data_IF_970236059100
#
_entry.id   IF_970236059100
#
_cell.length_a   1.000
_cell.length_b   1.000
_cell.length_c   1.000
_cell.angle_alpha   90.00
_cell.angle_beta   90.00
_cell.angle_gamma   90.00
#
_symmetry.space_group_name_H-M   'P 1'
#
loop_
_entity.id
_entity.type
_entity.pdbx_description
1 polymer ?
#
# COMPACT_ATOMS: atom_id res chain seq x y z
N UNK A 1 29.84 37.15 -62.56
CA UNK A 1 30.90 37.79 -61.41
C UNK A 1 30.85 37.08 -60.33
N UNK A 2 31.92 36.04 -60.06
CA UNK A 2 31.89 35.38 -58.85
C UNK A 2 32.33 36.39 -57.58
N UNK A 3 31.91 35.60 -56.45
CA UNK A 3 32.65 35.79 -55.20
C UNK A 3 32.20 35.36 -53.68
N UNK A 4 32.83 34.75 -52.94
CA UNK A 4 32.72 34.14 -51.72
C UNK A 4 31.37 33.13 -51.10
N UNK A 5 31.91 31.62 -50.60
CA UNK A 5 32.58 31.51 -49.96
C UNK A 5 32.69 30.68 -48.50
N UNK A 6 32.54 29.67 -47.91
CA UNK A 6 32.60 29.24 -46.87
C UNK A 6 31.62 28.50 -45.60
N UNK A 7 31.02 27.74 -45.17
CA UNK A 7 30.25 27.11 -44.13
C UNK A 7 29.95 25.80 -43.66
N UNK A 8 30.13 24.88 -44.34
CA UNK A 8 30.58 24.05 -43.24
C UNK A 8 29.47 22.43 -43.45
N UNK A 9 29.58 21.51 -42.90
CA UNK A 9 28.57 20.08 -42.92
C UNK A 9 28.80 18.88 -44.40
N UNK A 10 29.28 18.10 -44.26
CA UNK A 10 29.54 16.75 -43.09
C UNK A 10 29.53 15.78 -44.49
N UNK A 11 30.28 15.68 -45.23
CA UNK A 11 30.62 14.72 -46.13
C UNK A 11 32.63 14.44 -46.34
N UNK A 12 32.99 15.12 -45.94
CA UNK A 12 34.75 14.85 -46.30
C UNK A 12 35.67 15.55 -45.63
N UNK A 13 35.64 14.97 -44.14
CA UNK A 13 36.62 15.58 -43.34
C UNK A 13 36.89 14.10 -42.11
N UNK A 14 36.33 12.97 -42.89
CA UNK A 14 36.88 11.93 -42.06
C UNK A 14 37.80 10.67 -43.35
N UNK A 15 38.04 11.25 -44.56
CA UNK A 15 38.98 10.57 -45.49
C UNK A 15 40.69 10.81 -45.17
N UNK A 16 40.73 10.82 -43.72
CA UNK A 16 42.31 11.14 -43.23
C UNK A 16 42.62 10.76 -42.34
N UNK A 17 41.94 9.66 -41.67
CA UNK A 17 42.37 8.76 -40.15
C UNK A 17 41.75 7.63 -40.71
N UNK A 18 42.48 6.81 -41.65
CA UNK A 18 41.75 5.48 -41.83
C UNK A 18 42.93 4.55 -42.82
N UNK A 19 43.66 5.43 -43.33
CA UNK A 19 45.09 5.15 -44.12
C UNK A 19 45.81 4.01 -43.64
N UNK A 20 46.00 3.06 -42.17
CA UNK A 20 46.98 2.10 -41.78
C UNK A 20 45.40 0.90 -41.39
N UNK A 21 44.80 0.34 -42.56
CA UNK A 21 44.20 -1.29 -41.90
C UNK A 21 44.45 -1.71 -42.93
N UNK A 22 45.40 -2.86 -42.56
CA UNK A 22 45.57 -3.90 -43.67
C UNK A 22 45.01 -5.07 -43.74
N UNK A 23 43.93 -4.88 -42.93
CA UNK A 23 42.93 -6.26 -42.57
C UNK A 23 41.89 -6.26 -42.95
N UNK A 24 41.37 -5.85 -44.14
CA UNK A 24 40.40 -5.72 -44.95
C UNK A 24 40.57 -5.92 -46.29
N UNK A 25 39.83 -7.12 -47.06
CA UNK A 25 39.66 -7.94 -48.13
C UNK A 25 39.41 -6.90 -48.99
N UNK A 26 40.27 -7.00 -50.29
CA UNK A 26 40.08 -6.17 -51.30
C UNK A 26 39.88 -6.59 -52.42
N UNK A 27 38.69 -6.21 -53.55
CA UNK A 27 37.92 -6.49 -54.56
C UNK A 27 38.61 -7.73 -55.34
N UNK A 28 39.42 -7.65 -55.48
CA UNK A 28 40.35 -9.16 -56.19
C UNK A 28 39.99 -10.74 -56.09
N UNK A 29 39.74 -10.83 -54.63
CA UNK A 29 38.72 -12.00 -53.86
C UNK A 29 37.97 -13.08 -54.56
N UNK A 30 36.96 -12.57 -55.04
CA UNK A 30 35.98 -12.66 -55.21
C UNK A 30 35.09 -13.28 -56.76
N UNK A 31 36.15 -13.03 -57.42
CA UNK A 31 36.19 -14.08 -58.36
C UNK A 31 36.69 -15.90 -59.23
N UNK A 32 37.42 -16.16 -58.23
CA UNK A 32 37.93 -17.09 -57.62
C UNK A 32 36.91 -18.12 -57.24
N UNK A 33 36.67 -18.10 -56.29
CA UNK A 33 35.60 -18.82 -55.53
C UNK A 33 34.27 -18.95 -55.77
N UNK A 34 34.15 -17.79 -56.81
CA UNK A 34 32.41 -18.19 -57.87
C UNK A 34 32.76 -19.14 -59.10
N UNK A 35 33.96 -18.89 -59.09
CA UNK A 35 34.49 -20.47 -60.64
C UNK A 35 34.41 -21.97 -59.67
N UNK A 36 34.84 -22.02 -58.65
CA UNK A 36 34.62 -23.40 -57.99
C UNK A 36 33.19 -23.84 -57.38
N UNK A 37 32.31 -22.83 -57.37
CA UNK A 37 30.69 -22.99 -57.34
C UNK A 37 30.18 -23.47 -58.35
N UNK A 38 29.88 -22.99 -59.48
CA UNK A 38 29.99 -23.42 -60.71
C UNK A 38 30.35 -24.57 -61.23
N UNK A 39 31.71 -25.08 -61.04
CA UNK A 39 32.47 -26.63 -61.09
C UNK A 39 31.56 -27.72 -60.69
N UNK A 40 31.28 -27.03 -59.15
CA UNK A 40 30.78 -28.58 -58.00
C UNK A 40 29.35 -28.50 -58.79
N UNK A 41 28.53 -27.17 -59.41
CA UNK A 41 27.21 -27.79 -59.26
C UNK A 41 27.17 -28.28 -60.61
N UNK A 42 27.94 -28.63 -61.56
CA UNK A 42 28.43 -28.92 -62.97
C UNK A 42 28.45 -30.58 -62.79
N UNK A 43 29.10 -30.71 -61.56
CA UNK A 43 29.43 -32.26 -61.00
C UNK A 43 28.26 -32.63 -60.05
N UNK A 44 27.48 -32.45 -59.22
CA UNK A 44 26.22 -32.55 -59.32
C UNK A 44 25.09 -32.76 -60.11
N UNK A 45 25.09 -32.34 -61.32
CA UNK A 45 24.15 -32.99 -62.22
C UNK A 45 24.55 -34.04 -63.21
N UNK A 46 25.60 -34.19 -63.20
CA UNK A 46 26.52 -35.55 -64.02
C UNK A 46 26.02 -36.57 -64.10
N UNK A 47 25.00 -36.88 -62.54
CA UNK A 47 24.97 -38.31 -62.51
C UNK A 47 25.60 -39.54 -62.82
N UNK A 48 26.55 -39.91 -62.26
CA UNK A 48 27.56 -40.98 -62.30
C UNK A 48 27.19 -41.89 -60.72
N UNK A 49 26.03 -42.51 -61.13
CA UNK A 49 26.10 -43.46 -60.09
C UNK A 49 27.73 -44.25 -59.50
N UNK A 50 27.61 -43.67 -57.97
CA UNK A 50 28.57 -44.65 -57.51
C UNK A 50 28.01 -45.55 -56.65
N UNK A 51 28.57 -46.73 -57.38
CA UNK A 51 27.82 -48.25 -57.01
C UNK A 51 28.65 -48.26 -55.47
N UNK A 52 29.82 -48.26 -55.20
CA UNK A 52 30.12 -48.63 -54.01
C UNK A 52 29.69 -48.04 -52.65
N UNK A 53 28.53 -46.73 -52.43
CA UNK A 53 28.05 -46.17 -51.60
C UNK A 53 26.87 -46.74 -51.59
N UNK A 54 26.35 -47.55 -52.59
CA UNK A 54 24.94 -47.74 -51.89
C UNK A 54 25.12 -49.26 -51.38
N UNK A 55 26.48 -50.08 -51.82
CA UNK A 55 26.28 -51.33 -50.84
C UNK A 55 26.71 -50.87 -49.32
N UNK A 56 26.96 -49.43 -48.79
CA UNK A 56 27.29 -49.26 -47.27
C UNK A 56 26.23 -48.43 -46.77
N UNK A 57 25.07 -48.46 -47.52
CA UNK A 57 23.31 -48.02 -47.09
C UNK A 57 22.67 -49.19 -46.67
N UNK A 58 22.80 -50.38 -47.59
CA UNK A 58 22.77 -51.55 -47.45
C UNK A 58 22.67 -52.71 -45.89
N UNK A 59 23.88 -51.68 -44.94
CA UNK A 59 24.33 -52.57 -43.92
C UNK A 59 24.15 -51.60 -42.98
N UNK A 60 23.89 -50.46 -43.15
CA UNK A 60 23.14 -49.80 -42.33
C UNK A 60 21.84 -49.71 -41.63
N UNK A 61 20.99 -50.12 -42.45
CA UNK A 61 19.75 -50.51 -42.08
C UNK A 61 19.26 -51.69 -41.84
N UNK A 62 20.09 -52.56 -41.93
CA UNK A 62 20.10 -53.73 -40.99
C UNK A 62 20.55 -53.68 -38.98
N UNK A 63 21.50 -52.69 -39.19
CA UNK A 63 22.15 -52.61 -38.29
C UNK A 63 20.88 -51.11 -36.97
N UNK A 64 20.57 -50.64 -38.12
CA UNK A 64 19.34 -49.26 -37.36
C UNK A 64 18.22 -50.78 -37.20
N UNK A 65 17.51 -51.48 -38.18
CA UNK A 65 16.60 -52.07 -37.84
C UNK A 65 16.51 -53.07 -36.28
N UNK A 66 18.00 -53.39 -36.21
CA UNK A 66 18.10 -54.53 -34.84
C UNK A 66 18.28 -53.77 -33.89
N UNK A 67 18.35 -52.41 -33.84
CA UNK A 67 19.12 -51.45 -32.84
C UNK A 67 17.25 -50.97 -32.55
N UNK A 68 16.62 -50.26 -33.34
CA UNK A 68 14.94 -50.30 -33.53
C UNK A 68 14.51 -51.49 -32.72
N UNK A 69 14.47 -52.35 -33.48
CA UNK A 69 13.76 -53.75 -32.58
C UNK A 69 13.78 -54.10 -31.16
N UNK A 70 15.31 -53.56 -30.77
CA UNK A 70 16.13 -54.07 -29.43
C UNK A 70 15.21 -52.94 -28.58
N UNK A 71 15.18 -51.66 -29.29
CA UNK A 71 14.46 -50.74 -28.57
C UNK A 71 12.86 -50.60 -28.59
N UNK A 72 12.27 -51.18 -29.09
CA UNK A 72 10.84 -51.27 -29.57
C UNK A 72 10.66 -52.92 -27.66
N UNK A 73 11.28 -53.77 -28.06
CA UNK A 73 11.58 -54.94 -26.84
C UNK A 73 11.55 -54.08 -25.45
N UNK A 74 12.68 -52.90 -25.50
CA UNK A 74 12.85 -52.28 -23.81
C UNK A 74 11.51 -51.98 -23.55
N UNK A 75 10.89 -50.67 -24.71
CA UNK A 75 10.13 -50.45 -24.29
C UNK A 75 8.53 -50.77 -24.03
N UNK A 76 8.39 -51.87 -24.06
CA UNK A 76 7.01 -53.21 -24.26
C UNK A 76 7.76 -53.74 -22.69
N UNK A 77 8.86 -53.89 -22.20
CA UNK A 77 9.03 -54.38 -21.21
C UNK A 77 8.84 -53.39 -19.94
N UNK A 78 9.87 -52.05 -20.20
CA UNK A 78 9.00 -51.12 -19.59
C UNK A 78 7.72 -50.39 -19.36
N UNK A 79 6.70 -50.45 -20.47
CA UNK A 79 5.89 -50.52 -20.26
C UNK A 79 4.90 -51.39 -18.99
N UNK A 80 4.91 -52.26 -19.36
CA UNK A 80 4.56 -53.66 -17.94
C UNK A 80 5.23 -53.36 -16.86
N UNK A 81 6.51 -53.27 -16.64
CA UNK A 81 6.89 -52.84 -14.92
C UNK A 81 6.50 -51.67 -14.47
N UNK A 82 6.04 -50.47 -15.35
CA UNK A 82 6.04 -49.23 -15.31
C UNK A 82 4.32 -49.14 -14.59
N UNK A 83 3.27 -50.14 -15.32
CA UNK A 83 1.94 -50.34 -14.92
C UNK A 83 1.88 -51.15 -13.83
N UNK A 84 2.63 -52.02 -13.63
CA UNK A 84 2.76 -52.75 -12.22
C UNK A 84 3.13 -51.71 -10.85
N UNK A 85 4.06 -51.12 -11.25
CA UNK A 85 5.14 -50.06 -10.06
C UNK A 85 3.89 -49.23 -9.99
N UNK A 86 3.32 -48.57 -10.44
CA UNK A 86 1.93 -47.45 -10.38
C UNK A 86 0.89 -47.99 -9.85
N UNK A 87 0.57 -49.10 -10.13
CA UNK A 87 -0.65 -49.86 -9.58
C UNK A 87 -0.37 -50.35 -8.32
N UNK A 88 0.83 -50.72 -7.69
CA UNK A 88 1.25 -51.36 -6.54
C UNK A 88 1.50 -50.11 -5.56
N UNK A 89 1.44 -48.98 -6.19
CA UNK A 89 1.70 -47.70 -4.90
C UNK A 89 3.22 -47.82 -4.25
N UNK A 90 4.15 -48.43 -4.53
CA UNK A 90 5.36 -48.44 -3.97
C UNK A 90 6.34 -47.43 -4.58
N UNK A 91 7.02 -46.34 -3.42
CA UNK A 91 7.90 -45.58 -3.62
C UNK A 91 9.08 -46.12 -4.19
N UNK A 92 9.11 -47.51 -3.93
CA UNK A 92 10.84 -48.07 -4.07
C UNK A 92 11.15 -48.87 -5.13
N UNK A 93 9.74 -49.48 -6.07
CA UNK A 93 9.37 -50.32 -7.09
C UNK A 93 9.47 -48.78 -8.17
N UNK A 94 8.83 -47.64 -7.87
CA UNK A 94 9.25 -46.18 -8.74
C UNK A 94 10.59 -46.22 -8.58
N UNK A 95 11.32 -46.17 -7.99
CA UNK A 95 12.99 -45.73 -7.59
C UNK A 95 13.96 -46.82 -8.54
N UNK A 96 13.59 -48.08 -8.13
CA UNK A 96 14.02 -49.30 -8.89
C UNK A 96 13.90 -49.42 -10.67
N UNK A 97 12.61 -49.05 -10.83
CA UNK A 97 12.64 -48.26 -12.36
C UNK A 97 13.18 -47.17 -12.82
N UNK A 98 13.46 -46.48 -12.00
CA UNK A 98 14.31 -45.42 -12.62
C UNK A 98 15.73 -45.39 -12.74
N UNK A 99 16.52 -46.90 -11.86
CA UNK A 99 17.40 -47.35 -11.51
C UNK A 99 17.77 -48.49 -13.25
N UNK A 100 16.62 -49.18 -13.03
CA UNK A 100 16.67 -50.15 -14.22
C UNK A 100 16.50 -49.52 -15.59
N UNK A 101 15.53 -48.14 -15.64
CA UNK A 101 15.00 -47.90 -17.40
C UNK A 101 15.55 -46.05 -17.34
N UNK A 102 17.17 -45.97 -17.26
CA UNK A 102 17.56 -44.52 -17.17
C UNK A 102 17.37 -44.00 -18.40
N UNK A 103 16.78 -44.37 -19.58
CA UNK A 103 16.14 -43.42 -20.84
C UNK A 103 14.64 -43.05 -20.53
N UNK A 104 13.89 -43.79 -19.78
CA UNK A 104 12.31 -43.27 -19.44
C UNK A 104 12.44 -42.40 -18.32
N UNK A 105 12.93 -41.71 -17.86
CA UNK A 105 12.97 -40.70 -16.47
C UNK A 105 12.20 -40.20 -16.65
N UNK A 106 12.31 -39.06 -17.58
CA UNK A 106 11.08 -38.35 -17.66
C UNK A 106 9.39 -38.56 -17.61
N UNK A 107 9.24 -39.60 -18.34
CA UNK A 107 8.35 -40.59 -18.20
C UNK A 107 7.74 -40.98 -17.00
N UNK A 108 8.61 -41.46 -16.19
CA UNK A 108 8.51 -41.97 -14.87
C UNK A 108 8.20 -41.25 -13.42
N UNK A 109 9.22 -39.67 -13.52
CA UNK A 109 9.05 -38.36 -13.03
C UNK A 109 7.44 -37.65 -13.45
N UNK A 110 6.89 -37.89 -14.45
CA UNK A 110 5.77 -37.54 -14.81
C UNK A 110 4.70 -38.12 -14.15
N UNK A 111 5.03 -39.62 -14.14
CA UNK A 111 4.43 -40.36 -13.65
C UNK A 111 4.08 -40.48 -11.70
N UNK A 112 5.34 -39.99 -11.41
CA UNK A 112 5.44 -39.87 -9.76
C UNK A 112 4.48 -38.64 -9.25
N UNK A 113 4.71 -37.46 -10.13
CA UNK A 113 3.87 -36.18 -10.04
C UNK A 113 2.47 -36.43 -10.05
N UNK A 114 1.96 -37.05 -11.33
CA UNK A 114 0.07 -37.71 -10.97
C UNK A 114 -0.03 -38.44 -9.82
N UNK A 115 0.81 -39.47 -9.42
CA UNK A 115 0.21 -40.31 -8.39
C UNK A 115 0.58 -39.52 -7.51
N UNK A 116 1.58 -38.44 -6.78
CA UNK A 116 1.61 -37.64 -5.75
C UNK A 116 0.58 -37.04 -5.79
N UNK A 117 -0.32 -35.99 -7.07
CA UNK A 117 -1.91 -35.57 -6.96
C UNK A 117 -2.77 -36.37 -6.90
N UNK A 118 -3.16 -37.14 -7.28
CA UNK A 118 -4.21 -38.39 -7.32
C UNK A 118 -4.07 -38.66 -5.77
N UNK A 119 -3.50 -38.81 -4.87
CA UNK A 119 -2.90 -39.22 -3.55
C UNK A 119 -2.73 -38.32 -3.14
N UNK A 120 -2.76 -36.65 -3.31
CA UNK A 120 -3.30 -35.65 -2.50
C UNK A 120 -5.11 -35.46 -2.83
N UNK A 121 -5.05 -35.19 -4.06
CA UNK A 121 -6.87 -34.95 -4.12
C UNK A 121 -7.63 -35.85 -3.46
N UNK A 122 -7.11 -37.04 -3.31
CA UNK A 122 -7.94 -38.39 -2.64
C UNK A 122 -7.90 -38.72 -0.88
N UNK A 123 -6.62 -37.79 -0.48
CA UNK A 123 -6.86 -37.46 0.95
C UNK A 123 -7.51 -36.19 1.19
N UNK A 124 -7.44 -35.12 0.07
CA UNK A 124 -8.43 -33.59 0.18
C UNK A 124 -10.00 -33.93 0.21
N UNK A 125 -10.20 -35.48 -0.80
CA UNK A 125 -11.56 -35.58 -0.77
C UNK A 125 -12.24 -36.65 0.64
N UNK A 126 -11.33 -37.48 1.02
CA UNK A 126 -11.46 -38.04 1.71
C UNK A 126 -12.05 -36.86 3.32
N UNK A 127 -10.85 -36.28 3.05
CA UNK A 127 -11.14 -35.15 4.61
C UNK A 127 -12.37 -34.41 4.47
N UNK A 128 -12.73 -33.83 2.93
CA UNK A 128 -13.28 -33.01 3.02
C UNK A 128 -15.47 -33.88 3.63
N UNK A 129 -14.99 -35.63 3.07
CA UNK A 129 -15.56 -36.25 3.08
C UNK A 129 -16.29 -36.22 4.77
N UNK A 130 -15.15 -36.99 5.25
CA UNK A 130 -15.01 -36.95 6.81
C UNK A 130 -15.38 -36.02 7.53
N UNK A 131 -15.00 -34.42 7.33
CA UNK A 131 -15.46 -33.37 7.84
C UNK A 131 -17.35 -33.46 8.37
N UNK A 132 -18.00 -33.93 6.64
CA UNK A 132 -19.28 -33.68 6.63
C UNK A 132 -19.63 -34.93 7.15
N UNK A 133 -19.17 -36.15 7.16
CA UNK A 133 -19.75 -37.20 7.54
C UNK A 133 -19.80 -36.93 9.29
N UNK A 134 -18.69 -36.06 9.92
CA UNK A 134 -18.89 -36.38 11.74
C UNK A 134 -20.10 -35.46 12.18
N UNK A 135 -20.78 -34.37 11.22
CA UNK A 135 -22.49 -34.31 11.65
C UNK A 135 -23.15 -35.44 12.21
N UNK A 136 -23.09 -36.59 11.93
CA UNK A 136 -23.37 -37.32 12.95
C UNK A 136 -22.60 -38.72 12.60
N UNK A 137 -23.61 -39.60 13.57
CA UNK A 137 -22.75 -41.50 13.71
C UNK A 137 -22.90 -42.15 13.06
N UNK A 138 -24.18 -42.15 12.11
CA UNK A 138 -24.66 -42.91 11.29
C UNK A 138 -24.23 -42.27 9.97
N UNK A 139 -24.21 -40.73 9.93
CA UNK A 139 -23.08 -40.75 8.69
C UNK A 139 -21.70 -40.98 8.55
N UNK A 140 -20.77 -40.73 9.55
CA UNK A 140 -19.58 -41.04 9.64
C UNK A 140 -19.22 -42.80 9.44
N UNK A 141 -20.12 -43.86 10.17
CA UNK A 141 -20.40 -44.98 9.38
C UNK A 141 -20.89 -44.86 8.58
N UNK A 142 -21.36 -45.04 7.32
CA UNK A 142 -21.79 -45.08 6.37
C UNK A 142 -20.18 -44.25 5.46
N UNK A 143 -19.68 -43.04 5.85
CA UNK A 143 -18.50 -43.02 5.46
C UNK A 143 -17.36 -43.37 5.10
N UNK A 144 -17.33 -44.45 6.54
CA UNK A 144 -16.15 -45.30 6.52
C UNK A 144 -16.49 -46.57 5.95
N UNK A 145 -17.65 -47.07 5.87
CA UNK A 145 -17.83 -47.94 5.33
C UNK A 145 -17.52 -48.20 3.14
N UNK A 146 -18.11 -46.77 3.52
CA UNK A 146 -17.82 -46.64 1.52
C UNK A 146 -16.33 -46.13 1.16
N UNK A 147 -15.56 -45.53 2.22
CA UNK A 147 -14.59 -45.08 2.20
C UNK A 147 -13.15 -45.69 2.40
N UNK A 148 -13.47 -47.24 3.16
CA UNK A 148 -12.37 -48.24 4.04
C UNK A 148 -11.42 -48.26 2.85
N UNK A 149 -11.61 -48.63 1.42
CA UNK A 149 -10.60 -48.90 0.78
C UNK A 149 -9.60 -47.46 0.14
N UNK A 150 -10.07 -46.52 0.00
CA UNK A 150 -9.73 -45.30 -0.59
C UNK A 150 -8.55 -44.94 1.25
N UNK A 151 -9.19 -44.94 2.01
CA UNK A 151 -8.60 -44.78 3.32
C UNK A 151 -7.16 -45.58 2.95
N UNK A 152 -7.06 -46.84 2.98
CA UNK A 152 -6.05 -47.83 3.15
C UNK A 152 -5.51 -47.96 2.23
N UNK A 153 -5.87 -46.86 0.96
CA UNK A 153 -4.39 -47.04 -0.43
C UNK A 153 -3.95 -45.65 0.03
N UNK A 154 -4.91 -44.93 1.08
CA UNK A 154 -3.61 -43.73 1.40
C UNK A 154 -3.00 -43.39 2.83
N UNK A 155 -2.96 -44.83 3.07
CA UNK A 155 -2.28 -45.12 4.17
C UNK A 155 -2.85 -44.97 5.68
N UNK A 156 -4.48 -44.32 5.72
CA UNK A 156 -5.40 -44.51 6.73
C UNK A 156 -5.80 -45.53 7.47
N UNK A 157 -5.52 -46.38 8.66
CA UNK A 157 -6.69 -46.89 8.73
C UNK A 157 -8.09 -47.01 9.42
N UNK A 158 -9.05 -47.21 8.40
CA UNK A 158 -10.73 -46.87 8.99
C UNK A 158 -10.99 -47.32 10.15
N UNK A 159 -10.44 -48.04 10.30
CA UNK A 159 -10.65 -49.11 12.19
C UNK A 159 -9.90 -47.45 13.53
N UNK A 160 -8.97 -46.74 13.06
CA UNK A 160 -8.19 -45.93 14.03
C UNK A 160 -8.96 -44.90 14.15
N UNK A 161 -9.39 -44.32 12.69
CA UNK A 161 -10.98 -42.88 12.17
C UNK A 161 -11.90 -43.13 13.36
N UNK A 162 -12.25 -44.78 13.31
CA UNK A 162 -13.35 -44.76 14.05
C UNK A 162 -13.46 -44.66 15.61
N UNK A 163 -12.38 -45.18 15.89
CA UNK A 163 -11.67 -45.16 17.44
C UNK A 163 -11.41 -43.39 17.76
N UNK A 164 -11.27 -42.80 17.08
CA UNK A 164 -10.29 -41.78 17.24
C UNK A 164 -12.15 -41.08 16.94
N UNK A 165 -13.03 -40.92 16.42
CA UNK A 165 -14.05 -40.22 15.92
C UNK A 165 -14.90 -40.42 17.49
N UNK A 166 -15.09 -42.07 18.18
CA UNK A 166 -15.99 -42.29 18.88
C UNK A 166 -15.29 -41.64 20.76
N UNK A 167 -14.00 -41.95 20.22
CA UNK A 167 -12.95 -41.36 21.25
C UNK A 167 -13.02 -39.59 21.63
N UNK A 168 -12.82 -39.01 20.87
CA UNK A 168 -12.23 -37.65 20.67
C UNK A 168 -12.77 -37.18 20.10
N UNK A 169 -14.29 -36.94 19.51
CA UNK A 169 -14.80 -35.94 18.35
C UNK A 169 -13.74 -34.78 18.55
N UNK A 170 -13.64 -33.66 19.35
CA UNK A 170 -12.74 -32.59 18.92
C UNK A 170 -11.70 -32.58 18.50
N UNK A 171 -11.15 -33.77 18.44
CA UNK A 171 -9.30 -34.47 18.43
C UNK A 171 -9.62 -35.06 16.99
N UNK A 172 -10.80 -35.11 16.44
CA UNK A 172 -11.08 -36.01 15.20
C UNK A 172 -11.40 -34.97 13.96
N UNK A 173 -12.12 -33.46 14.55
CA UNK A 173 -12.20 -32.13 13.78
C UNK A 173 -10.71 -32.06 13.47
N UNK A 174 -9.86 -31.85 14.33
CA UNK A 174 -8.94 -30.83 14.19
C UNK A 174 -7.80 -32.51 13.05
N UNK A 175 -8.03 -33.21 13.72
CA UNK A 175 -7.30 -34.46 12.53
C UNK A 175 -8.21 -34.28 10.72
N UNK A 176 -8.93 -33.79 11.06
CA UNK A 176 -9.71 -33.96 9.72
C UNK A 176 -9.17 -32.60 8.45
N UNK A 177 -9.27 -31.23 9.29
CA UNK A 177 -8.89 -29.95 9.06
C UNK A 177 -7.55 -30.22 8.62
N UNK A 178 -6.64 -30.57 9.00
CA UNK A 178 -4.96 -30.61 8.74
C UNK A 178 -4.92 -31.81 7.81
N UNK A 179 -5.44 -32.61 8.12
CA UNK A 179 -5.48 -33.81 6.83
C UNK A 179 -5.90 -32.98 5.49
N UNK A 180 -6.78 -32.07 5.43
CA UNK A 180 -7.57 -31.47 4.59
C UNK A 180 -6.32 -29.92 4.06
N UNK A 181 -5.73 -29.46 4.92
CA UNK A 181 -5.10 -28.51 4.82
C UNK A 181 -3.98 -29.23 4.22
N UNK A 182 -2.89 -30.24 4.54
CA UNK A 182 -2.09 -31.07 3.94
C UNK A 182 -2.42 -31.86 1.99
N UNK A 183 -3.14 -31.82 2.35
CA UNK A 183 -3.96 -32.38 0.65
C UNK A 183 -3.81 -30.88 0.00
N UNK A 184 -3.68 -30.03 0.18
CA UNK A 184 -3.55 -28.52 -0.54
C UNK A 184 -1.99 -28.79 -1.00
N UNK A 185 -1.20 -28.32 -2.24
CA UNK A 185 -0.48 -28.67 -2.55
C UNK A 185 0.87 -26.98 -1.80
N UNK A 186 1.79 -27.09 -2.05
CA UNK A 186 2.44 -25.67 -1.17
C UNK A 186 1.92 -24.06 -1.96
N UNK A 187 1.52 -24.21 -3.23
CA UNK A 187 0.92 -23.21 -4.09
C UNK A 187 -0.54 -22.46 -3.17
N UNK A 188 -1.23 -23.41 -3.29
CA UNK A 188 -2.78 -23.29 -2.68
C UNK A 188 -2.90 -23.18 -1.33
N UNK A 189 -1.69 -23.35 -0.29
CA UNK A 189 -1.05 -22.94 1.30
C UNK A 189 -1.46 -21.46 1.10
N UNK A 190 -0.28 -20.85 0.24
CA UNK A 190 -0.03 -19.74 0.39
C UNK A 190 -1.57 -18.78 0.16
N UNK A 191 -2.31 -19.20 -1.41
CA UNK A 191 -3.24 -18.34 -1.78
C UNK A 191 -4.50 -18.80 -0.65
N UNK A 192 -4.62 -19.37 0.02
CA UNK A 192 -5.20 -19.42 1.37
C UNK A 192 -4.73 -18.34 2.61
N UNK A 193 -3.43 -18.46 2.41
CA UNK A 193 -3.31 -17.33 3.50
C UNK A 193 -3.20 -16.03 3.11
N UNK A 194 -3.39 -15.70 1.68
CA UNK A 194 -3.29 -13.77 0.98
C UNK A 194 -5.06 -13.94 1.22
N UNK A 195 -5.61 -14.85 0.82
CA UNK A 195 -7.22 -14.42 0.82
C UNK A 195 -7.64 -14.73 2.25
N UNK A 196 -7.34 -14.66 3.33
CA UNK A 196 -7.70 -15.05 4.72
C UNK A 196 -7.23 -13.56 5.40
N UNK A 197 -5.69 -12.81 4.78
CA UNK A 197 -5.61 -11.76 4.74
C UNK A 197 -6.27 -10.95 4.52
N UNK A 198 -6.79 -10.87 2.86
CA UNK A 198 -7.39 -10.08 1.71
C UNK A 198 -8.66 -9.41 2.52
N UNK A 199 -9.49 -10.92 3.18
CA UNK A 199 -10.74 -10.91 4.02
C UNK A 199 -10.80 -9.91 5.20
N UNK A 200 -9.67 -10.01 6.00
CA UNK A 200 -9.54 -9.27 6.90
C UNK A 200 -9.13 -7.83 6.88
N UNK A 201 -8.86 -7.48 5.83
CA UNK A 201 -8.42 -5.54 5.68
C UNK A 201 -9.37 -5.53 4.72
N UNK A 202 -10.44 -6.02 4.12
CA UNK A 202 -11.81 -5.85 3.67
C UNK A 202 -13.01 -6.16 4.73
N UNK A 203 -13.09 -6.39 5.93
CA UNK A 203 -13.80 -6.48 6.77
C UNK A 203 -13.37 -4.41 7.79
N UNK A 204 -12.09 -4.75 8.06
CA UNK A 204 -11.54 -3.61 8.68
C UNK A 204 -11.66 -2.44 7.98
N UNK A 205 -11.28 -2.40 6.39
CA UNK A 205 -11.90 -1.03 5.72
C UNK A 205 -13.19 -0.87 5.87
N UNK A 206 -14.32 -1.91 5.72
CA UNK A 206 -15.90 -1.91 5.81
C UNK A 206 -16.27 -0.78 7.52
N UNK A 207 -15.50 -1.20 8.20
CA UNK A 207 -15.86 -0.72 9.43
C UNK A 207 -14.99 0.70 9.86
N UNK A 208 -13.93 1.01 9.40
CA UNK A 208 -13.52 2.29 9.33
C UNK A 208 -14.11 3.08 8.27
N UNK A 209 -14.75 2.94 6.59
CA UNK A 209 -15.70 3.83 5.87
C UNK A 209 -16.73 4.21 6.75
N UNK A 210 -17.53 3.34 7.57
CA UNK A 210 -19.08 3.63 8.35
C UNK A 210 -18.54 4.64 9.17
N UNK A 211 -17.34 4.59 10.08
CA UNK A 211 -16.76 5.01 11.49
C UNK A 211 -16.35 6.28 10.84
N UNK A 212 -15.06 6.28 10.23
CA UNK A 212 -15.03 7.69 9.47
C UNK A 212 -16.25 8.30 8.38
N UNK A 213 -17.13 7.65 8.06
CA UNK A 213 -18.02 8.44 7.05
C UNK A 213 -19.12 9.59 8.01
N UNK A 214 -19.18 8.64 9.55
CA UNK A 214 -19.63 9.46 10.70
C UNK A 214 -19.06 10.14 10.98
N UNK A 215 -17.93 10.34 11.44
CA UNK A 215 -16.57 10.78 12.01
C UNK A 215 -16.43 12.24 11.14
N UNK A 216 -16.09 12.16 9.73
CA UNK A 216 -16.51 13.14 8.92
C UNK A 216 -17.39 13.80 8.46
N UNK A 217 -18.70 13.42 8.96
CA UNK A 217 -19.59 14.02 9.20
C UNK A 217 -19.48 15.06 9.94
N UNK A 218 -19.28 14.59 11.16
CA UNK A 218 -18.61 15.52 12.35
C UNK A 218 -17.48 16.50 12.28
N UNK A 219 -16.91 16.19 11.66
CA UNK A 219 -15.40 17.26 11.54
C UNK A 219 -15.82 18.04 10.96
N UNK A 220 -17.29 17.78 9.67
CA UNK A 220 -17.69 18.56 8.48
C UNK A 220 -18.22 19.36 9.33
N UNK A 221 -19.66 18.98 10.39
CA UNK A 221 -20.24 20.20 11.02
C UNK A 221 -19.61 20.74 11.88
N UNK A 222 -17.97 20.74 12.68
CA UNK A 222 -17.36 21.52 13.49
C UNK A 222 -16.68 22.34 12.34
N UNK A 223 -16.69 21.62 11.05
CA UNK A 223 -15.79 22.57 10.17
C UNK A 223 -16.69 23.43 9.72
N UNK A 224 -18.04 23.51 9.67
CA UNK A 224 -19.33 24.50 9.43
C UNK A 224 -19.06 25.10 10.29
N UNK A 225 -19.31 24.89 11.68
CA UNK A 225 -19.43 26.09 13.04
C UNK A 225 -18.33 26.75 12.38
N UNK A 226 -16.42 26.23 12.24
CA UNK A 226 -15.55 26.96 12.18
C UNK A 226 -15.64 27.90 10.49
N UNK A 227 -16.71 27.26 9.43
CA UNK A 227 -16.33 27.38 8.42
C UNK A 227 -17.38 29.09 8.10
N UNK A 228 -18.20 29.39 9.19
CA UNK A 228 -18.62 30.84 9.34
C UNK A 228 -17.68 31.71 8.70
N UNK A 229 -16.20 31.50 8.04
CA UNK A 229 -15.55 32.78 7.61
C UNK A 229 -15.05 33.40 8.53
N UNK A 230 -14.15 33.01 9.64
CA UNK A 230 -13.62 33.97 10.46
C UNK A 230 -12.56 35.62 9.77
N UNK A 231 -12.05 35.09 8.71
CA UNK A 231 -11.49 36.23 8.05
C UNK A 231 -12.99 37.26 6.98
N UNK A 232 -13.85 36.48 7.03
CA UNK A 232 -15.19 37.55 6.65
C UNK A 232 -16.26 37.90 7.65
N UNK A 233 -16.14 37.20 8.92
CA UNK A 233 -16.72 37.71 9.70
C UNK A 233 -16.06 39.29 10.66
N UNK A 234 -14.47 38.86 10.71
CA UNK A 234 -13.39 40.19 10.50
C UNK A 234 -14.13 41.14 10.31
N UNK A 235 -13.96 40.93 8.55
CA UNK A 235 -14.19 42.03 7.74
C UNK A 235 -15.76 43.11 8.14
N UNK A 236 -16.93 42.21 8.19
CA UNK A 236 -18.08 42.09 8.49
C UNK A 236 -18.08 42.76 9.99
N UNK A 237 -17.62 42.39 10.20
CA UNK A 237 -17.58 43.26 12.09
C UNK A 237 -16.71 44.46 12.29
N UNK A 238 -15.58 44.69 11.55
CA UNK A 238 -14.86 45.87 11.62
C UNK A 238 -16.32 46.95 10.91
N UNK A 239 -16.75 46.85 9.99
CA UNK A 239 -18.18 47.56 9.35
C UNK A 239 -19.04 47.58 10.13
N UNK A 240 -19.34 46.30 10.82
CA UNK A 240 -20.42 46.97 11.86
C UNK A 240 -20.46 47.08 13.38
N UNK A 241 -18.93 47.06 13.45
CA UNK A 241 -18.27 47.62 14.66
C UNK A 241 -18.65 49.42 14.32
N UNK A 242 -18.04 49.52 13.20
CA UNK A 242 -18.09 51.06 12.67
C UNK A 242 -19.28 52.00 13.23
N UNK A 243 -19.81 51.08 12.54
CA UNK A 243 -21.42 51.36 11.87
C UNK A 243 -22.13 51.88 13.65
N UNK A 244 -21.85 50.64 14.52
CA UNK A 244 -22.56 50.38 15.90
C UNK A 244 -21.96 52.03 16.34
N UNK A 245 -20.59 52.09 16.67
CA UNK A 245 -19.74 53.17 17.23
C UNK A 245 -20.05 54.55 16.66
N UNK A 246 -20.44 54.80 15.40
CA UNK A 246 -20.83 55.82 14.34
C UNK A 246 -22.38 56.08 15.44
N UNK A 247 -23.21 55.45 15.40
CA UNK A 247 -24.76 54.91 16.17
C UNK A 247 -24.23 56.02 17.54
N UNK A 248 -23.26 54.90 18.26
CA UNK A 248 -23.52 55.44 19.43
C UNK A 248 -22.73 56.69 19.77
N UNK A 249 -21.92 57.39 19.05
CA UNK A 249 -21.98 58.53 18.78
C UNK A 249 -22.72 59.69 19.00
N UNK A 250 -23.78 58.99 17.99
CA UNK A 250 -24.89 60.39 17.55
C UNK A 250 -26.02 60.19 18.72
N UNK A 251 -26.12 58.62 19.49
CA UNK A 251 -27.11 58.75 20.35
C UNK A 251 -26.51 59.34 21.79
N UNK A 252 -24.93 59.64 21.59
CA UNK A 252 -24.26 60.22 22.86
C UNK A 252 -24.72 61.68 22.53
N UNK A 253 -24.56 61.80 21.62
CA UNK A 253 -25.15 63.53 21.32
C UNK A 253 -26.60 63.98 21.90
N UNK A 254 -27.60 63.27 21.34
CA UNK A 254 -28.47 63.23 21.69
C UNK A 254 -29.28 63.15 22.74
N UNK A 255 -28.86 62.14 23.71
CA UNK A 255 -28.37 62.35 24.90
C UNK A 255 -28.02 62.86 25.77
N UNK A 256 -26.85 63.91 25.18
CA UNK A 256 -26.45 65.24 26.26
C UNK A 256 -27.40 66.29 25.67
N UNK A 257 -28.03 66.18 24.71
CA UNK A 257 -28.87 67.45 24.26
C UNK A 257 -30.74 67.21 24.52
N UNK A 258 -30.93 66.40 24.95
CA UNK A 258 -32.30 65.75 25.50
C UNK A 258 -32.39 66.09 27.34
N UNK A 259 -33.60 66.82 27.43
CA UNK A 259 -33.90 67.22 28.90
C UNK A 259 -35.11 66.09 28.91
N UNK A 260 -35.63 65.75 28.54
CA UNK A 260 -36.90 64.45 29.06
C UNK A 260 -36.19 63.15 29.48
N UNK A 261 -36.48 62.98 30.69
CA UNK A 261 -35.68 62.18 31.55
C UNK A 261 -36.38 60.56 30.70
N UNK A 262 -37.21 60.37 30.69
CA UNK A 262 -37.43 59.00 29.86
C UNK A 262 -37.27 58.89 28.47
N UNK A 263 -36.99 60.03 27.76
CA UNK A 263 -36.30 59.86 26.24
C UNK A 263 -34.78 59.51 26.58
N UNK A 264 -34.15 60.13 27.64
CA UNK A 264 -33.04 59.89 28.21
C UNK A 264 -32.64 58.14 28.48
N UNK A 265 -33.43 57.73 29.28
CA UNK A 265 -33.45 56.69 29.91
C UNK A 265 -33.44 55.65 28.30
N UNK A 266 -34.55 56.19 27.65
CA UNK A 266 -34.54 54.91 26.35
C UNK A 266 -32.77 55.31 25.33
N UNK A 267 -32.60 56.23 25.41
CA UNK A 267 -31.26 56.14 24.33
C UNK A 267 -30.36 55.79 24.88
N UNK A 268 -30.11 55.48 26.79
CA UNK A 268 -29.24 55.06 27.64
C UNK A 268 -29.50 53.37 26.72
N UNK A 269 -30.48 52.96 27.37
CA UNK A 269 -31.00 51.81 26.98
C UNK A 269 -30.44 50.74 25.27
N UNK A 270 -30.44 52.35 24.35
CA UNK A 270 -29.78 51.53 23.22
C UNK A 270 -28.80 51.74 22.43
N UNK A 271 -27.64 52.86 23.74
CA UNK A 271 -26.45 53.01 23.89
C UNK A 271 -26.02 51.13 24.41
N UNK A 272 -26.22 51.23 25.74
CA UNK A 272 -26.42 49.53 26.32
C UNK A 272 -26.47 48.25 25.02
N UNK A 273 -27.64 48.52 24.56
CA UNK A 273 -28.20 46.97 23.41
C UNK A 273 -26.55 47.32 22.21
N UNK A 274 -26.54 48.33 22.16
CA UNK A 274 -25.11 48.65 21.21
C UNK A 274 -23.79 48.27 21.60
N UNK A 275 -23.36 48.61 22.77
CA UNK A 275 -22.52 47.89 23.55
C UNK A 275 -22.61 46.57 23.64
N UNK A 276 -23.67 46.08 24.26
CA UNK A 276 -23.65 44.30 24.41
C UNK A 276 -23.20 43.74 23.40
N UNK A 277 -24.53 44.19 22.35
CA UNK A 277 -24.34 43.37 20.55
C UNK A 277 -22.38 43.32 20.26
N UNK A 278 -21.70 44.69 20.59
CA UNK A 278 -20.34 44.84 19.68
C UNK A 278 -19.62 43.51 20.47
N UNK A 279 -19.76 43.38 22.22
CA UNK A 279 -18.93 42.77 23.09
C UNK A 279 -19.04 41.01 22.78
N UNK A 280 -20.74 40.78 22.33
CA UNK A 280 -20.85 39.63 21.83
C UNK A 280 -20.10 39.09 20.79
N UNK A 281 -20.28 39.76 19.79
CA UNK A 281 -19.48 39.54 18.53
C UNK A 281 -17.91 39.95 17.97
N UNK A 282 -17.50 40.42 19.52
CA UNK A 282 -16.06 40.42 19.52
C UNK A 282 -15.41 39.11 20.57
N UNK A 283 -16.67 38.54 21.08
CA UNK A 283 -16.52 37.49 21.89
C UNK A 283 -16.36 36.02 20.96
N UNK A 284 -17.76 35.89 20.15
CA UNK A 284 -17.32 34.93 19.29
C UNK A 284 -16.17 35.10 17.94
N UNK A 285 -15.48 36.33 17.79
CA UNK A 285 -14.49 36.14 16.84
C UNK A 285 -13.39 35.45 17.40
N UNK A 286 -13.18 36.41 18.72
CA UNK A 286 -12.70 35.44 20.01
C UNK A 286 -12.50 34.04 20.35
N UNK A 287 -13.22 33.85 20.44
CA UNK A 287 -13.33 32.46 20.33
C UNK A 287 -13.23 31.21 19.19
N UNK A 288 -13.78 31.60 18.51
CA UNK A 288 -13.16 31.26 16.63
C UNK A 288 -11.72 31.32 16.73
N UNK A 289 -10.94 32.59 16.88
CA UNK A 289 -9.83 32.70 16.45
C UNK A 289 -8.86 31.36 18.13
N UNK A 290 -9.76 31.12 19.12
CA UNK A 290 -8.78 30.24 20.18
C UNK A 290 -9.09 28.88 19.35
N UNK A 291 -10.39 28.28 19.17
CA UNK A 291 -10.83 27.26 18.74
C UNK A 291 -9.61 26.66 17.42
N UNK A 292 -9.70 27.75 16.69
CA UNK A 292 -8.03 27.47 15.38
C UNK A 292 -6.91 27.42 16.03
N UNK A 293 -6.49 27.92 16.93
CA UNK A 293 -5.49 28.21 17.34
C UNK A 293 -5.34 26.92 18.53
N UNK A 294 -5.97 26.02 18.92
CA UNK A 294 -6.11 25.10 19.55
C UNK A 294 -6.34 23.46 18.74
N UNK A 295 -7.09 23.94 17.54
CA UNK A 295 -7.38 23.14 16.67
C UNK A 295 -5.79 22.83 16.02
N UNK A 296 -5.28 23.95 15.41
CA UNK A 296 -3.60 23.75 15.02
C UNK A 296 -2.62 23.45 15.74
N UNK A 297 -2.98 23.50 16.95
CA UNK A 297 -1.38 23.16 17.88
C UNK A 297 -2.02 21.83 17.99
N UNK A 298 -2.99 21.42 18.29
CA UNK A 298 -3.63 19.85 18.69
C UNK A 298 -2.52 19.12 17.34
N UNK A 299 -3.19 19.28 16.74
CA UNK A 299 -3.13 18.74 15.02
C UNK A 299 -1.48 18.83 15.08
N UNK A 300 -0.72 19.55 14.78
CA UNK A 300 0.71 19.47 14.77
C UNK A 300 1.31 18.65 16.33
N UNK A 301 0.93 18.61 17.39
CA UNK A 301 1.13 17.57 18.14
C UNK A 301 0.99 16.45 18.02
N UNK A 302 0.27 16.27 17.60
CA UNK A 302 0.04 14.79 17.02
C UNK A 302 0.88 14.39 16.04
N UNK A 303 0.59 14.79 14.98
CA UNK A 303 1.82 14.76 13.79
C UNK A 303 3.61 14.58 14.46
N UNK A 304 3.55 15.95 15.12
CA UNK A 304 5.48 15.68 15.98
C UNK A 304 5.26 14.43 16.69
N UNK A 305 4.23 14.32 17.34
CA UNK A 305 4.38 12.48 18.24
C UNK A 305 4.70 11.32 17.41
N UNK A 306 4.00 11.33 16.66
CA UNK A 306 3.77 10.55 15.47
C UNK A 306 5.37 10.66 14.38
N UNK A 307 5.75 11.76 14.33
CA UNK A 307 7.34 12.00 13.38
C UNK A 307 8.30 11.55 14.69
N UNK A 308 8.22 11.85 15.77
CA UNK A 308 9.17 11.61 17.17
C UNK A 308 9.44 10.05 17.68
N UNK A 309 8.24 9.48 17.43
CA UNK A 309 7.90 8.29 17.82
C UNK A 309 9.55 7.17 17.14
N UNK A 310 9.84 6.03 18.09
CA UNK A 310 10.77 4.83 17.54
C UNK A 310 10.21 4.46 16.80
N UNK A 311 8.81 4.07 16.84
CA UNK A 311 7.90 2.85 16.01
C UNK A 311 7.95 3.61 14.41
N UNK A 312 8.27 5.12 14.37
CA UNK A 312 8.38 5.44 12.97
C UNK A 312 8.87 4.61 12.05
N UNK A 313 9.77 4.17 12.57
CA UNK A 313 10.58 3.11 11.53
C UNK A 313 10.01 1.71 11.47
N UNK A 314 9.37 1.34 12.17
CA UNK A 314 8.57 0.29 11.69
C UNK A 314 7.58 0.41 10.58
N UNK A 315 6.81 1.46 10.22
CA UNK A 315 5.74 1.90 9.90
C UNK A 315 6.34 2.38 8.74
N UNK A 316 7.72 2.90 8.49
CA UNK A 316 8.37 3.59 7.06
C UNK A 316 9.08 2.58 6.48
N UNK A 317 9.32 2.71 5.04
CA UNK A 317 10.44 1.93 4.48
C UNK A 317 9.98 0.52 4.34
N UNK A 318 11.04 -0.16 3.58
CA UNK A 318 11.40 -1.71 3.74
C UNK A 318 10.73 -2.65 4.93
N UNK A 319 10.24 -2.22 6.21
CA UNK A 319 9.55 -2.39 7.27
C UNK A 319 8.03 -2.54 7.19
N UNK A 320 7.91 -1.27 6.91
CA UNK A 320 6.16 -0.73 6.96
C UNK A 320 5.58 -1.77 5.40
N UNK A 321 6.05 -2.42 5.22
CA UNK A 321 5.58 -3.89 3.99
C UNK A 321 5.43 -4.62 4.54
N UNK A 322 5.59 -5.00 6.24
CA UNK A 322 5.60 -6.22 6.99
C UNK A 322 4.27 -5.83 7.71
N UNK A 323 2.96 -6.73 7.84
CA UNK A 323 1.83 -6.55 8.48
C UNK A 323 2.34 -6.09 9.95
N UNK A 324 1.44 -5.39 10.35
CA UNK A 324 1.45 -4.78 11.86
C UNK A 324 1.32 -5.72 12.62
N UNK A 325 1.62 -6.18 13.72
CA UNK A 325 1.24 -7.40 14.88
C UNK A 325 0.29 -6.46 15.38
N UNK A 326 -1.24 -6.73 15.89
CA UNK A 326 -1.63 -6.63 16.59
C UNK A 326 -1.85 -5.99 18.02
N UNK A 327 -1.34 -4.48 18.23
CA UNK A 327 -0.87 -4.25 20.03
C UNK A 327 -0.13 -3.73 20.41
N UNK A 328 1.16 -3.86 19.10
CA UNK A 328 2.44 -3.42 19.31
C UNK A 328 2.47 -2.17 18.68
N UNK A 329 3.48 -1.36 19.41
CA UNK A 329 3.57 0.21 19.03
C UNK A 329 3.69 0.50 17.52
N UNK A 330 4.10 -0.31 16.99
CA UNK A 330 3.81 -0.27 15.41
C UNK A 330 2.49 -0.06 14.46
N UNK A 331 1.41 -0.82 15.14
CA UNK A 331 -0.12 -0.76 14.90
C UNK A 331 -0.48 0.37 15.61
N UNK A 332 0.10 0.60 17.02
CA UNK A 332 -0.57 2.11 17.51
C UNK A 332 0.04 3.13 16.52
N UNK A 333 1.40 3.30 16.35
CA UNK A 333 2.17 4.50 15.15
C UNK A 333 0.63 4.46 14.22
N UNK A 334 0.82 3.57 13.60
CA UNK A 334 0.21 3.38 12.37
C UNK A 334 -1.49 3.90 12.56
N UNK A 335 -2.07 3.47 13.31
CA UNK A 335 -3.44 3.94 14.11
C UNK A 335 -3.42 5.73 14.22
N UNK A 336 -2.70 6.26 14.68
CA UNK A 336 -2.39 7.68 15.21
C UNK A 336 -2.00 8.32 14.25
N UNK A 337 -1.42 8.12 12.88
CA UNK A 337 -1.12 8.84 11.59
C UNK A 337 -2.40 8.29 11.07
N UNK A 338 -3.13 7.53 10.82
CA UNK A 338 -4.51 7.35 10.00
C UNK A 338 -5.29 8.80 10.88
N UNK A 339 -5.49 8.46 11.91
CA UNK A 339 -6.42 9.27 12.67
C UNK A 339 -5.53 10.65 12.77
N UNK A 340 -4.56 10.78 12.22
CA UNK A 340 -4.21 12.03 12.09
C UNK A 340 -4.69 13.06 10.26
N UNK A 341 -4.74 11.44 9.58
CA UNK A 341 -4.66 11.96 8.05
C UNK A 341 -6.34 11.82 7.70
N UNK A 342 -7.26 11.57 8.68
CA UNK A 342 -8.72 10.96 8.40
C UNK A 342 -9.61 11.65 8.79
N UNK A 343 -8.97 12.65 10.34
CA UNK A 343 -9.57 13.93 11.26
C UNK A 343 -8.64 15.15 11.75
N UNK A 344 -7.36 14.88 12.09
CA UNK A 344 -6.91 16.11 12.40
C UNK A 344 -6.80 17.31 11.60
N UNK A 345 -5.65 16.44 10.54
CA UNK A 345 -5.79 17.14 9.01
C UNK A 345 -6.55 17.89 8.28
N UNK A 346 -7.89 16.79 8.39
CA UNK A 346 -8.79 17.65 7.61
C UNK A 346 -9.45 18.72 8.56
N UNK A 347 -9.83 18.65 10.05
CA UNK A 347 -10.06 19.38 11.16
C UNK A 347 -9.03 21.11 10.98
N UNK A 348 -7.71 20.67 11.03
CA UNK A 348 -6.75 21.71 10.44
C UNK A 348 -6.66 22.63 9.29
N UNK A 349 -7.04 21.72 8.15
CA UNK A 349 -7.49 22.34 7.28
C UNK A 349 -8.81 23.42 6.86
N UNK A 350 -9.26 22.69 7.46
CA UNK A 350 -10.52 23.51 7.41
C UNK A 350 -10.60 24.89 8.74
N UNK A 351 -10.17 24.51 9.80
CA UNK A 351 -9.54 25.74 10.97
C UNK A 351 -9.30 26.69 9.59
N UNK A 352 -8.06 26.58 8.99
CA UNK A 352 -6.86 27.45 8.61
C UNK A 352 -7.66 28.27 7.48
N UNK A 353 -8.89 27.80 6.75
CA UNK A 353 -9.45 28.09 5.62
C UNK A 353 -10.43 29.03 6.41
N UNK A 354 -11.38 28.31 7.43
CA UNK A 354 -12.13 29.10 8.29
C UNK A 354 -11.43 30.76 8.86
N UNK A 355 -9.91 30.64 9.19
CA UNK A 355 -9.35 31.47 9.06
C UNK A 355 -9.24 32.72 8.57
N UNK A 356 -9.38 32.58 7.04
CA UNK A 356 -8.93 33.31 5.62
C UNK A 356 -7.27 33.01 5.40
N UNK A 357 -6.74 31.81 6.24
CA UNK A 357 -5.08 31.97 6.29
C UNK A 357 -4.57 30.93 5.38
N UNK A 358 -5.57 30.08 4.67
CA UNK A 358 -4.89 29.01 3.62
C UNK A 358 -5.19 29.57 1.93
N UNK A 359 -4.04 29.66 1.45
CA UNK A 359 -4.21 30.12 0.10
C UNK A 359 -4.13 28.37 -0.87
N UNK A 360 -4.65 28.45 -1.95
CA UNK A 360 -4.68 27.45 -2.82
C UNK A 360 -3.42 26.51 -2.99
N UNK A 361 -2.16 27.49 -3.43
CA UNK A 361 -1.13 27.05 -3.53
C UNK A 361 -0.27 25.95 -1.85
N UNK A 362 -0.54 26.65 -0.78
CA UNK A 362 -0.41 26.43 0.99
C UNK A 362 -1.11 24.68 0.66
N UNK A 363 -2.67 25.30 0.29
CA UNK A 363 -3.99 24.04 0.58
C UNK A 363 -3.21 22.36 -0.38
N UNK A 364 -3.05 22.89 -1.90
CA UNK A 364 -2.31 22.03 -2.54
C UNK A 364 -1.04 21.38 -2.08
N UNK A 365 0.16 21.86 -1.45
CA UNK A 365 0.95 21.44 -1.00
C UNK A 365 0.98 20.42 0.25
N UNK A 366 -0.04 21.19 1.21
CA UNK A 366 -0.73 20.23 2.06
C UNK A 366 -1.32 18.97 2.47
N UNK A 367 -2.18 19.11 0.62
CA UNK A 367 -2.52 17.89 0.45
C UNK A 367 -1.69 16.93 -0.24
N UNK A 368 -0.58 17.33 -1.07
CA UNK A 368 0.27 16.48 -1.53
C UNK A 368 0.97 16.00 -0.52
N UNK A 369 1.65 17.01 0.91
CA UNK A 369 2.33 16.39 1.73
C UNK A 369 1.93 15.23 2.95
N UNK A 370 0.35 15.44 2.67
CA UNK A 370 -0.44 14.51 3.86
C UNK A 370 -0.54 13.36 3.07
N UNK A 371 -1.13 13.27 1.31
CA UNK A 371 -0.94 11.97 0.41
C UNK A 371 0.24 11.01 0.40
N UNK A 372 1.23 12.15 0.58
CA UNK A 372 2.44 11.39 0.80
C UNK A 372 2.91 11.05 2.28
N UNK A 373 1.80 10.53 3.14
CA UNK A 373 2.66 10.60 4.96
C UNK A 373 2.02 8.71 4.30
N UNK A 374 2.87 7.98 3.76
CA UNK A 374 2.39 6.77 3.24
C UNK A 374 3.44 5.59 3.70
N UNK A 375 2.98 4.16 4.62
CA UNK A 375 3.70 3.47 5.32
C UNK A 375 5.00 2.90 3.74
N UNK A 376 4.64 3.22 2.20
CA UNK A 376 5.76 2.80 1.30
C UNK A 376 6.92 3.72 1.11
N UNK A 377 7.02 4.73 1.89
CA UNK A 377 7.83 5.77 1.85
C UNK A 377 8.95 5.66 2.73
N UNK A 378 10.26 6.62 2.36
CA UNK A 378 11.44 6.23 3.20
C UNK A 378 10.91 7.20 4.27
N UNK A 379 11.74 6.77 5.83
CA UNK A 379 11.55 7.51 6.83
C UNK A 379 11.96 9.13 6.38
N UNK A 380 12.99 9.20 5.65
CA UNK A 380 13.59 10.37 5.01
C UNK A 380 12.50 11.35 4.69
N UNK A 381 12.00 10.81 3.58
CA UNK A 381 10.80 11.34 3.05
C UNK A 381 9.00 11.13 4.37
N UNK A 382 9.19 10.59 4.65
CA UNK A 382 8.51 10.56 5.40
C UNK A 382 8.35 11.83 6.37
N UNK A 383 9.45 12.16 7.16
CA UNK A 383 10.00 13.15 8.03
C UNK A 383 10.02 14.75 7.00
N UNK A 384 10.46 14.32 6.03
CA UNK A 384 10.47 15.89 4.85
C UNK A 384 8.98 16.39 4.94
N UNK A 385 8.38 15.43 4.23
CA UNK A 385 6.37 15.52 4.50
C UNK A 385 6.06 16.00 5.64
N UNK A 386 5.72 15.47 6.44
CA UNK A 386 5.25 16.06 7.83
C UNK A 386 6.32 16.95 8.21
N UNK A 387 7.26 17.51 7.98
CA UNK A 387 7.75 18.63 7.97
C UNK A 387 7.17 19.64 7.43
N UNK A 388 7.11 19.45 6.38
CA UNK A 388 6.03 20.84 5.73
C UNK A 388 4.69 21.06 5.92
N UNK A 389 4.18 20.10 6.30
CA UNK A 389 2.81 20.10 7.16
C UNK A 389 2.77 20.98 8.43
N UNK A 390 3.62 20.21 9.17
CA UNK A 390 4.14 20.95 10.88
C UNK A 390 4.22 22.82 10.57
N UNK A 391 5.28 22.97 9.59
CA UNK A 391 5.78 24.49 9.65
C UNK A 391 4.33 25.22 8.64
N UNK A 392 3.87 24.72 8.02
CA UNK A 392 2.54 25.20 7.56
C UNK A 392 1.41 25.60 8.60
N UNK A 393 1.66 24.50 9.21
CA UNK A 393 0.21 24.86 10.57
C UNK A 393 0.94 25.79 11.65
N UNK A 394 2.12 25.52 12.30
CA UNK A 394 2.61 26.24 13.06
C UNK A 394 2.37 27.81 12.32
N UNK A 395 2.83 28.12 11.26
CA UNK A 395 2.87 29.40 10.23
C UNK A 395 1.45 30.30 10.30
N UNK A 396 0.42 29.09 10.77
CA UNK A 396 -1.08 29.67 10.01
C UNK A 396 -1.62 29.90 11.47
N UNK A 397 -1.25 29.32 12.76
CA UNK A 397 -1.45 29.41 13.65
C UNK A 397 -0.48 30.56 14.62
N UNK A 398 0.31 30.83 13.71
CA UNK A 398 1.15 32.19 14.25
C UNK A 398 0.39 33.46 13.48
N UNK A 399 -0.14 33.45 12.94
CA UNK A 399 -0.66 34.32 12.29
C UNK A 399 -1.99 34.66 12.66
N UNK A 400 -3.18 33.77 13.17
CA UNK A 400 -4.14 33.45 14.46
C UNK A 400 -3.61 33.59 15.58
N UNK A 401 -2.47 33.70 15.94
CA UNK A 401 -2.01 33.78 17.50
C UNK A 401 -2.03 35.51 17.19
N UNK A 402 -0.92 36.22 16.48
CA UNK A 402 -1.00 38.06 16.13
C UNK A 402 -2.07 38.40 15.76
N UNK A 403 -3.24 37.95 14.95
CA UNK A 403 -4.62 38.64 15.12
C UNK A 403 -5.43 38.89 16.23
N UNK A 404 -5.42 37.07 16.94
CA UNK A 404 -6.05 37.32 18.77
C UNK A 404 -5.28 38.34 19.14
N UNK A 405 -4.01 38.13 19.38
CA UNK A 405 -3.07 39.13 21.08
C UNK A 405 -3.61 40.91 20.16
N UNK A 406 -3.51 40.89 18.72
CA UNK A 406 -3.70 42.34 18.26
C UNK A 406 -5.15 42.98 18.63
N UNK A 407 -6.19 42.00 19.03
CA UNK A 407 -7.69 41.93 18.88
C UNK A 407 -8.08 42.20 20.47
N UNK A 408 -7.06 41.77 21.27
CA UNK A 408 -6.89 41.62 22.77
C UNK A 408 -6.36 42.92 23.11
N UNK A 409 -5.26 43.40 22.55
CA UNK A 409 -4.01 44.05 22.95
C UNK A 409 -3.35 43.37 24.27
N UNK A 410 -3.08 42.58 23.63
CA UNK A 410 -2.07 41.70 24.40
C UNK A 410 -1.06 41.93 24.24
N UNK A 411 0.54 42.48 25.26
CA UNK A 411 1.56 42.76 24.61
C UNK A 411 2.92 41.42 24.52
N UNK A 412 3.45 41.49 23.85
CA UNK A 412 4.41 40.63 24.05
C UNK A 412 5.34 40.46 25.27
N UNK A 413 5.58 39.67 25.77
CA UNK A 413 6.71 39.29 26.85
C UNK A 413 7.75 37.78 26.89
N UNK A 414 8.94 38.49 27.43
CA UNK A 414 9.54 37.00 26.79
C UNK A 414 9.38 35.80 27.86
N UNK A 415 8.86 34.54 27.57
CA UNK A 415 8.39 33.30 28.24
C UNK A 415 9.45 32.76 28.90
N UNK A 416 9.39 33.04 30.83
CA UNK A 416 10.58 31.34 30.97
C UNK A 416 11.22 30.40 30.26
N UNK A 417 11.74 29.98 29.99
CA UNK A 417 12.24 28.65 29.89
C UNK A 417 11.34 27.36 30.50
N UNK A 418 11.14 27.32 31.52
CA UNK A 418 10.36 26.58 32.63
C UNK A 418 8.74 26.87 31.76
N UNK A 419 8.41 27.83 31.58
CA UNK A 419 7.04 27.69 30.93
C UNK A 419 6.92 27.53 29.46
N UNK A 420 7.85 27.42 28.80
CA UNK A 420 8.12 26.79 27.24
C UNK A 420 7.79 24.98 27.37
N UNK A 421 8.51 24.79 28.33
CA UNK A 421 8.82 23.49 28.79
C UNK A 421 7.77 23.28 29.01
N UNK A 422 6.99 23.60 30.13
CA UNK A 422 5.66 22.97 30.69
C UNK A 422 4.63 23.56 29.63
N UNK A 423 4.57 24.42 28.86
CA UNK A 423 3.48 24.37 27.06
C UNK A 423 3.51 22.73 26.68
N UNK A 424 4.85 22.25 26.19
CA UNK A 424 4.93 21.27 25.71
C UNK A 424 4.14 19.91 26.07
N UNK A 425 4.49 19.76 27.26
CA UNK A 425 3.90 19.31 28.06
C UNK A 425 2.29 19.25 28.29
N UNK A 426 1.68 20.55 28.30
CA UNK A 426 0.30 21.10 28.12
C UNK A 426 -0.04 21.83 26.93
N UNK A 427 0.03 21.17 25.95
CA UNK A 427 -0.77 21.99 24.69
C UNK A 427 -1.93 22.40 25.09
N UNK A 428 -2.81 21.64 25.84
CA UNK A 428 -4.22 22.94 25.94
C UNK A 428 -4.43 24.14 26.95
N UNK A 429 -3.12 24.65 27.17
CA UNK A 429 -2.96 26.00 28.28
C UNK A 429 -2.25 26.89 26.87
N UNK A 430 -2.10 26.49 25.87
CA UNK A 430 -1.85 27.53 24.40
C UNK A 430 -2.64 28.92 24.43
N UNK A 431 -3.64 28.75 24.89
CA UNK A 431 -4.11 30.10 25.02
C UNK A 431 -3.89 31.07 26.29
N UNK A 432 -3.78 30.25 27.62
CA UNK A 432 -3.41 30.87 28.70
C UNK A 432 -1.91 31.29 28.73
N UNK A 433 -1.02 30.62 27.94
CA UNK A 433 0.01 31.23 27.34
C UNK A 433 0.03 32.43 26.50
N UNK A 434 -0.83 32.27 25.54
CA UNK A 434 -0.72 33.58 24.64
C UNK A 434 -1.02 35.21 25.60
N UNK A 435 -2.14 34.27 26.19
CA UNK A 435 -2.73 35.86 27.17
C UNK A 435 -1.73 36.56 27.99
N UNK A 436 -0.91 35.57 28.34
CA UNK A 436 0.37 36.02 29.25
C UNK A 436 1.58 36.63 29.00
N UNK A 437 1.81 36.43 27.36
CA UNK A 437 3.66 36.28 26.91
C UNK A 437 3.31 36.63 25.55
N UNK A 438 1.65 37.00 24.87
CA UNK A 438 1.66 37.94 23.44
C UNK A 438 1.79 36.78 22.45
N UNK A 439 2.32 35.45 22.65
CA UNK A 439 2.65 34.61 21.30
C UNK A 439 2.67 33.31 21.89
N UNK A 440 3.13 32.51 20.86
CA UNK A 440 3.14 31.26 20.97
C UNK A 440 4.50 30.58 20.37
N UNK A 441 5.41 30.12 21.29
CA UNK A 441 6.95 29.41 20.57
C UNK A 441 6.67 28.20 19.61
N UNK A 442 7.42 28.21 18.68
CA UNK A 442 7.75 26.57 18.02
C UNK A 442 7.72 25.52 18.54
N UNK A 443 6.77 24.69 18.11
CA UNK A 443 6.93 23.12 19.78
C UNK A 443 7.65 22.39 18.86
N UNK A 444 8.86 22.36 17.92
CA UNK A 444 9.29 21.28 17.18
C UNK A 444 10.94 22.07 16.69
N UNK A 445 11.86 21.65 17.54
CA UNK A 445 12.66 20.27 16.73
C UNK A 445 12.80 19.58 17.60
#
# INVERSE_FOLDING_TARGET
>A
MATWQQGINSGGFLAGIGGQNSNAPKASDVSEALAYIRQNNEMERSGRNNIGLQALQGLGSVAQTYQAAKQQEADAAFQKEYAAAIQSGDRQQVRDLMTKYPGQLEKIQSGMKWADEDQRNSIGTLAAGARLASSSPEAMQSWLQNNAGELARVGVNPHDVAQMYQQNPRQFGEFVDHLGMNSLGPEKYFDLQDKMQGRQVTMRGQDLDSQTAARNQAITMRGQDIQANLGQQRINLDAETNRINNENKRLDRMLSAETNDLKRQEIQSRIAANNQQLQQKQQALNDGYKDGINTLTTSMFTLNDIVSSPSLKSITGLRGVIPNVPGSQAADTQARLDTFKSQAYLTAVQAMRGMGALSDAEGKKLDQAVGSLQNSQSEESFRRNAGVILNTLNQKRNEAVGKYVQQNGIKRVEAPKASIDYLKQHPELSIDFINRYGYLPSLGQ
#
